data_IF_450271505151
#
_entry.id   IF_450271505151
#
_cell.length_a   1.000
_cell.length_b   1.000
_cell.length_c   1.000
_cell.angle_alpha   90.00
_cell.angle_beta   90.00
_cell.angle_gamma   90.00
#
_symmetry.space_group_name_H-M   'P 1'
#
loop_
_entity.id
_entity.type
_entity.pdbx_description
1 polymer ?
#
# COMPACT_ATOMS: atom_id res chain seq x y z
N UNK A 1 -23.67 34.44 -8.57
CA UNK A 1 -21.78 33.71 -8.65
C UNK A 1 -21.65 32.33 -9.69
N UNK A 2 -21.38 32.79 -10.69
CA UNK A 2 -21.29 32.19 -11.63
C UNK A 2 -20.02 30.92 -11.31
N UNK A 3 -20.38 29.84 -10.83
CA UNK A 3 -19.59 28.70 -10.61
C UNK A 3 -18.91 28.43 -12.65
N UNK A 4 -17.50 28.77 -12.53
CA UNK A 4 -17.04 28.40 -14.16
C UNK A 4 -16.61 27.19 -13.52
N UNK A 5 -17.08 26.23 -14.31
CA UNK A 5 -16.49 24.61 -13.99
C UNK A 5 -15.13 24.54 -14.76
N UNK A 6 -14.30 23.65 -13.62
CA UNK A 6 -13.09 23.28 -13.88
C UNK A 6 -13.22 22.76 -15.12
N UNK A 7 -12.80 22.57 -16.17
CA UNK A 7 -12.40 22.12 -17.15
C UNK A 7 -11.34 21.69 -17.21
N UNK A 8 -11.43 20.45 -16.96
CA UNK A 8 -9.61 19.62 -17.27
C UNK A 8 -9.41 19.21 -18.72
N UNK A 9 -8.68 20.51 -19.13
CA UNK A 9 -8.05 20.44 -20.52
C UNK A 9 -6.90 19.57 -20.71
N UNK A 10 -7.62 17.97 -20.64
CA UNK A 10 -6.26 16.83 -21.47
C UNK A 10 -5.20 17.94 -22.63
N UNK A 11 -4.34 18.23 -22.14
CA UNK A 11 -3.22 18.29 -22.98
C UNK A 11 -3.25 18.07 -24.24
N UNK A 12 -3.00 18.21 -25.48
CA UNK A 12 -3.25 17.89 -26.63
C UNK A 12 -1.79 17.65 -26.96
N UNK A 13 -0.59 18.53 -26.43
CA UNK A 13 0.53 18.38 -27.00
C UNK A 13 1.59 18.23 -25.37
N UNK A 14 2.39 17.12 -25.44
CA UNK A 14 3.27 17.25 -24.38
C UNK A 14 4.44 17.50 -25.33
N UNK A 15 5.44 18.59 -24.22
CA UNK A 15 6.72 19.09 -25.03
C UNK A 15 7.89 17.78 -24.59
N UNK A 16 7.74 17.34 -23.61
CA UNK A 16 8.52 16.14 -23.27
C UNK A 16 8.25 15.35 -21.78
N UNK A 17 8.68 13.93 -22.40
CA UNK A 17 8.08 12.52 -20.95
C UNK A 17 9.02 12.40 -21.10
N UNK A 18 9.68 11.85 -19.82
CA UNK A 18 11.04 11.57 -19.67
C UNK A 18 11.20 10.39 -18.82
N UNK A 19 11.45 8.82 -18.36
CA UNK A 19 11.49 8.12 -17.84
C UNK A 19 12.82 8.38 -17.42
N UNK A 20 12.99 7.85 -15.85
CA UNK A 20 14.85 8.42 -14.59
C UNK A 20 14.52 6.88 -14.34
N UNK A 21 15.71 5.94 -14.39
CA UNK A 21 15.90 5.26 -13.64
C UNK A 21 16.23 5.61 -12.27
N UNK A 22 16.55 4.32 -10.75
CA UNK A 22 16.80 4.63 -9.82
C UNK A 22 18.09 5.56 -9.64
N UNK A 23 18.95 5.80 -10.40
CA UNK A 23 19.98 7.00 -10.41
C UNK A 23 19.78 8.08 -10.76
N UNK A 24 18.52 8.52 -11.16
CA UNK A 24 18.52 9.47 -11.69
C UNK A 24 18.84 9.89 -13.54
N UNK A 25 19.36 8.65 -13.84
CA UNK A 25 19.49 8.50 -15.33
C UNK A 25 18.24 8.71 -16.43
N UNK A 26 18.03 9.41 -17.38
CA UNK A 26 17.29 9.13 -18.26
C UNK A 26 17.38 8.23 -19.32
N UNK A 27 16.89 7.35 -19.16
CA UNK A 27 16.40 5.95 -20.04
C UNK A 27 15.66 6.27 -20.86
N UNK A 28 14.71 6.81 -20.99
CA UNK A 28 13.68 7.30 -22.20
C UNK A 28 13.05 8.77 -22.01
N UNK A 29 12.89 8.97 -23.62
CA UNK A 29 12.46 10.52 -23.84
C UNK A 29 11.87 10.31 -25.21
N UNK A 30 10.64 11.29 -25.01
CA UNK A 30 9.49 11.30 -25.85
C UNK A 30 9.42 13.19 -26.10
N UNK A 31 9.61 13.27 -27.25
CA UNK A 31 9.98 15.17 -27.40
C UNK A 31 8.66 15.20 -28.32
N UNK A 32 7.73 16.51 -28.00
CA UNK A 32 6.80 16.95 -28.84
C UNK A 32 5.55 16.37 -29.69
N UNK A 33 5.54 15.14 -28.78
CA UNK A 33 4.31 13.95 -28.62
C UNK A 33 3.07 14.68 -28.73
N UNK A 34 1.77 14.17 -29.50
CA UNK A 34 0.54 14.57 -29.41
C UNK A 34 -0.27 13.43 -29.76
N UNK A 35 -1.28 13.72 -28.76
CA UNK A 35 -2.15 12.50 -28.32
C UNK A 35 -3.02 12.41 -29.87
N UNK A 36 -3.85 11.35 -30.12
CA UNK A 36 -4.77 11.31 -30.67
C UNK A 36 -6.08 11.44 -30.74
N UNK A 37 -6.27 11.47 -29.34
CA UNK A 37 -7.42 11.71 -28.22
C UNK A 37 -7.28 12.48 -27.08
N UNK A 38 -7.85 11.97 -25.68
CA UNK A 38 -7.63 12.13 -24.62
C UNK A 38 -6.11 11.81 -23.78
N UNK A 39 -5.72 10.53 -24.95
CA UNK A 39 -5.07 9.79 -23.45
C UNK A 39 -3.95 9.41 -24.75
N UNK A 40 -2.09 9.84 -24.45
CA UNK A 40 -1.19 9.71 -24.78
C UNK A 40 -0.70 7.91 -24.67
N UNK A 41 -0.50 7.26 -24.99
CA UNK A 41 0.23 5.71 -25.12
C UNK A 41 1.45 6.06 -25.62
N UNK A 42 2.65 5.33 -24.42
CA UNK A 42 4.10 5.27 -24.80
C UNK A 42 4.23 3.86 -24.39
N UNK A 43 5.10 3.37 -24.70
CA UNK A 43 5.95 2.44 -24.42
C UNK A 43 7.54 2.20 -24.21
N UNK A 44 8.44 1.45 -23.46
CA UNK A 44 9.27 1.86 -23.00
C UNK A 44 9.70 0.12 -22.72
N UNK A 45 10.61 -0.44 -23.02
CA UNK A 45 11.28 -1.78 -22.59
C UNK A 45 12.25 -1.55 -21.64
N UNK A 46 12.32 -2.35 -20.18
CA UNK A 46 13.03 -2.18 -19.45
C UNK A 46 14.25 -3.41 -19.55
N UNK A 47 15.30 -3.52 -19.48
CA UNK A 47 16.68 -4.56 -19.64
C UNK A 47 16.62 -5.32 -18.71
N UNK A 48 16.70 -6.60 -19.27
CA UNK A 48 16.53 -7.60 -17.85
C UNK A 48 17.54 -7.26 -16.85
N UNK A 49 17.99 -6.56 -17.17
CA UNK A 49 19.10 -6.15 -15.86
C UNK A 49 18.90 -4.77 -15.14
N UNK A 50 17.54 -4.36 -15.27
CA UNK A 50 17.50 -3.37 -15.05
C UNK A 50 17.77 -3.34 -13.24
N UNK A 51 18.14 -2.03 -12.39
CA UNK A 51 17.81 -2.12 -11.11
C UNK A 51 17.04 -1.77 -10.64
N UNK A 52 16.47 -2.71 -9.47
CA UNK A 52 15.49 -2.91 -9.00
C UNK A 52 15.47 -1.59 -8.07
N UNK A 53 14.45 -0.99 -7.81
CA UNK A 53 14.04 0.34 -7.25
C UNK A 53 12.87 1.43 -7.44
N UNK A 54 12.82 2.53 -7.40
CA UNK A 54 11.81 3.05 -7.34
C UNK A 54 12.67 4.47 -8.77
N UNK A 55 11.58 4.01 -9.83
CA UNK A 55 11.70 5.02 -11.14
C UNK A 55 10.93 5.87 -11.13
N UNK A 56 11.04 6.98 -11.85
CA UNK A 56 10.27 8.49 -11.99
C UNK A 56 9.90 8.72 -13.55
N UNK A 57 8.70 8.37 -13.69
CA UNK A 57 8.13 9.32 -15.47
C UNK A 57 7.84 11.01 -15.14
N UNK A 58 8.51 11.97 -15.78
CA UNK A 58 8.26 12.86 -15.82
C UNK A 58 8.17 13.59 -17.07
N UNK A 59 6.77 14.45 -16.50
CA UNK A 59 6.44 14.52 -18.02
C UNK A 59 6.18 16.47 -17.73
N UNK A 60 6.14 17.13 -19.34
CA UNK A 60 6.64 18.45 -18.69
C UNK A 60 5.38 19.00 -20.25
N UNK A 61 4.54 19.75 -19.50
CA UNK A 61 3.88 20.24 -20.15
C UNK A 61 3.33 21.81 -20.21
N UNK A 62 4.00 22.66 -21.14
CA UNK A 62 4.01 24.05 -21.45
C UNK A 62 5.63 24.22 -20.26
N UNK A 63 5.22 24.93 -19.27
CA UNK A 63 6.08 25.42 -18.15
C UNK A 63 5.74 24.29 -16.86
N UNK A 64 4.58 23.25 -16.97
CA UNK A 64 4.63 22.92 -15.88
C UNK A 64 5.04 21.11 -15.90
N UNK A 65 5.66 20.36 -14.57
CA UNK A 65 6.20 19.55 -14.54
C UNK A 65 5.41 18.29 -13.71
N UNK A 66 5.45 17.43 -13.92
CA UNK A 66 4.33 16.81 -13.45
C UNK A 66 5.05 15.53 -12.97
N UNK A 67 5.59 14.49 -12.36
CA UNK A 67 5.72 13.38 -11.52
C UNK A 67 5.04 12.33 -11.40
N UNK A 68 5.41 10.97 -11.43
CA UNK A 68 4.68 9.94 -11.07
C UNK A 68 6.26 8.89 -11.05
N UNK A 69 5.82 8.00 -9.88
CA UNK A 69 6.83 6.95 -9.18
C UNK A 69 6.27 5.75 -9.14
N UNK A 70 7.12 4.85 -10.00
CA UNK A 70 6.53 3.48 -9.80
C UNK A 70 8.10 2.42 -9.41
N UNK A 71 7.86 1.54 -8.67
CA UNK A 71 9.03 0.36 -8.17
C UNK A 71 9.10 -0.75 -9.01
N UNK A 72 10.41 -0.85 -9.91
CA UNK A 72 10.59 -1.95 -10.39
C UNK A 72 11.11 -3.19 -9.22
N UNK A 73 10.91 -4.22 -9.67
CA UNK A 73 11.28 -5.10 -8.57
C UNK A 73 11.49 -6.66 -9.07
N UNK A 74 12.06 -7.34 -8.86
CA UNK A 74 12.67 -8.56 -9.14
C UNK A 74 11.50 -9.18 -9.32
N UNK A 75 11.00 -9.80 -10.66
CA UNK A 75 10.24 -11.06 -10.72
C UNK A 75 10.82 -11.94 -9.97
N UNK A 76 10.32 -12.67 -9.24
CA UNK A 76 9.88 -13.86 -9.02
C UNK A 76 8.65 -14.88 -9.10
N UNK A 77 8.74 -15.93 -10.16
CA UNK A 77 7.56 -16.72 -10.59
C UNK A 77 7.19 -16.84 -8.83
N UNK A 78 5.57 -16.69 -8.64
CA UNK A 78 4.98 -16.69 -7.26
C UNK A 78 4.74 -18.29 -7.32
N UNK A 79 4.83 -19.28 -6.71
CA UNK A 79 4.68 -20.26 -6.53
C UNK A 79 2.59 -20.47 -6.05
N UNK A 80 2.58 -19.48 -5.33
CA UNK A 80 1.19 -19.67 -5.14
C UNK A 80 0.61 -17.82 -4.95
N UNK A 81 -0.63 -17.70 -4.77
CA UNK A 81 -1.26 -16.45 -4.72
C UNK A 81 -1.80 -16.21 -3.48
N UNK A 82 -2.18 -15.73 -2.91
CA UNK A 82 -2.97 -15.17 -1.71
C UNK A 82 -4.12 -14.50 -2.11
N UNK A 83 -5.42 -14.96 -1.55
CA UNK A 83 -6.65 -14.60 -1.57
C UNK A 83 -7.02 -14.05 -0.14
N UNK A 84 -7.79 -12.94 0.25
CA UNK A 84 -8.47 -12.43 0.99
C UNK A 84 -9.74 -12.55 0.96
N UNK A 85 -10.46 -12.29 2.22
CA UNK A 85 -11.79 -11.56 2.09
C UNK A 85 -12.11 -10.98 3.12
N UNK A 86 -11.54 -9.21 2.54
CA UNK A 86 -11.62 -8.26 3.16
C UNK A 86 -12.26 -6.98 2.43
N UNK A 87 -12.69 -5.97 3.22
CA UNK A 87 -13.36 -5.19 2.43
C UNK A 87 -12.58 -3.84 2.53
N UNK A 88 -12.79 -3.27 2.21
CA UNK A 88 -12.07 -1.81 1.47
C UNK A 88 -12.15 -0.51 2.79
N UNK A 89 -13.35 -1.10 3.77
CA UNK A 89 -13.81 -0.06 4.64
C UNK A 89 -13.86 -0.87 5.91
N UNK A 90 -13.53 -0.39 7.24
CA UNK A 90 -13.87 -1.13 8.38
C UNK A 90 -14.58 -0.29 9.36
N UNK A 91 -15.81 -0.48 10.06
CA UNK A 91 -16.46 0.38 10.74
C UNK A 91 -15.66 0.19 12.30
N UNK A 92 -15.21 1.69 12.77
CA UNK A 92 -14.99 1.73 14.15
C UNK A 92 -15.66 1.63 15.26
N UNK A 93 -16.78 1.30 15.24
CA UNK A 93 -17.94 0.31 15.92
C UNK A 93 -18.23 -0.83 16.36
N UNK A 94 -17.53 -2.03 14.97
CA UNK A 94 -18.06 -3.45 15.25
C UNK A 94 -16.75 -3.82 16.47
N UNK A 95 -16.96 -4.86 17.24
CA UNK A 95 -16.04 -5.21 18.18
C UNK A 95 -15.21 -5.96 17.79
N UNK A 96 -15.45 -6.95 16.54
CA UNK A 96 -14.84 -7.45 15.93
C UNK A 96 -14.41 -7.79 14.87
N UNK A 97 -13.18 -7.54 14.22
CA UNK A 97 -12.74 -7.87 12.66
C UNK A 97 -12.72 -9.01 11.94
N UNK A 98 -13.74 -9.72 11.20
CA UNK A 98 -12.87 -11.33 10.92
C UNK A 98 -12.14 -11.18 10.14
N UNK A 99 -11.06 -11.92 9.23
CA UNK A 99 -10.51 -12.03 8.05
C UNK A 99 -10.26 -12.93 7.61
N UNK A 100 -10.20 -13.73 6.66
CA UNK A 100 -10.15 -14.98 6.14
C UNK A 100 -9.06 -14.45 4.62
N UNK A 101 -8.12 -15.32 5.33
CA UNK A 101 -6.86 -15.31 4.38
C UNK A 101 -6.13 -16.88 3.62
N UNK A 102 -6.96 -17.24 2.19
CA UNK A 102 -6.44 -18.24 1.39
C UNK A 102 -4.98 -18.15 0.80
N UNK A 103 -4.40 -19.50 0.60
CA UNK A 103 -3.49 -19.54 -0.50
C UNK A 103 -3.73 -20.28 -1.19
N UNK A 104 -3.50 -20.53 -2.88
CA UNK A 104 -3.59 -21.64 -3.70
C UNK A 104 -2.40 -21.60 -4.16
N UNK A 105 -1.53 -22.59 -4.85
CA UNK A 105 -0.97 -22.88 -5.89
C UNK A 105 -1.32 -22.49 -7.02
N UNK A 106 -0.38 -22.07 -8.43
CA UNK A 106 -0.90 -21.43 -9.48
C UNK A 106 -1.25 -22.51 -10.51
N UNK A 107 -1.38 -23.54 -9.76
CA UNK A 107 -2.09 -24.59 -10.64
C UNK A 107 -3.75 -25.39 -10.21
N UNK A 108 -4.08 -24.61 -8.88
CA UNK A 108 -5.21 -25.18 -8.30
C UNK A 108 -5.28 -25.79 -7.41
N UNK A 109 -4.02 -25.98 -5.93
CA UNK A 109 -3.89 -26.81 -5.31
C UNK A 109 -3.77 -25.84 -4.25
N UNK A 110 -4.46 -25.84 -2.83
CA UNK A 110 -4.56 -25.67 -1.51
C UNK A 110 -2.77 -25.66 -0.97
N UNK A 111 -2.51 -24.50 -0.32
CA UNK A 111 -0.92 -24.01 0.13
C UNK A 111 -1.10 -24.81 1.37
N UNK A 112 -0.51 -25.63 1.71
CA UNK A 112 -0.15 -26.34 3.53
C UNK A 112 0.69 -25.22 4.04
N UNK A 113 0.35 -24.96 5.29
CA UNK A 113 1.25 -23.77 6.05
C UNK A 113 0.69 -23.22 6.93
N UNK A 114 1.42 -21.97 7.14
CA UNK A 114 0.95 -21.09 8.12
C UNK A 114 0.61 -19.37 7.39
N UNK A 115 -0.65 -18.96 8.04
CA UNK A 115 -0.94 -17.83 7.38
C UNK A 115 -0.28 -16.56 8.58
N UNK A 116 0.20 -16.00 8.96
CA UNK A 116 0.60 -14.36 9.35
C UNK A 116 -0.53 -13.84 9.60
N UNK A 117 -1.06 -13.20 10.18
CA UNK A 117 -1.73 -11.77 10.17
C UNK A 117 -1.77 -10.46 10.86
N UNK A 118 -1.19 -9.63 10.52
CA UNK A 118 -0.89 -8.27 11.22
C UNK A 118 -2.34 -7.08 10.94
N UNK A 119 -2.28 -6.52 11.72
CA UNK A 119 -3.44 -5.64 11.68
C UNK A 119 -3.22 -4.27 12.79
N UNK A 120 -3.01 -3.01 11.93
CA UNK A 120 -2.45 -2.10 12.45
C UNK A 120 -3.38 -0.59 12.38
N UNK A 121 -3.01 -0.09 13.14
CA UNK A 121 -3.89 1.45 13.15
C UNK A 121 -2.69 2.26 12.97
N UNK A 122 -2.51 3.04 11.82
CA UNK A 122 -1.16 3.72 11.92
C UNK A 122 -1.63 5.55 12.48
N UNK A 123 -0.49 5.96 12.77
CA UNK A 123 -0.71 7.18 13.14
C UNK A 123 -1.11 8.36 11.71
N UNK A 124 -2.08 9.50 11.90
CA UNK A 124 -1.98 10.09 10.77
C UNK A 124 -0.69 11.04 10.64
N UNK A 125 -0.45 11.41 8.62
CA UNK A 125 0.61 11.94 8.85
C UNK A 125 0.94 12.91 8.90
N UNK A 126 1.78 13.77 9.42
CA UNK A 126 2.29 14.80 10.43
C UNK A 126 1.94 15.05 11.20
N UNK A 127 1.56 13.75 12.11
CA UNK A 127 1.50 14.34 13.51
C UNK A 127 1.93 15.12 14.26
N UNK A 128 1.64 15.88 15.13
CA UNK A 128 2.20 16.98 16.04
C UNK A 128 2.32 16.59 17.07
N UNK A 129 3.26 15.96 17.76
CA UNK A 129 3.72 14.73 18.99
C UNK A 129 4.04 16.43 19.86
N UNK A 130 2.72 16.43 21.20
CA UNK A 130 3.01 17.46 21.87
C UNK A 130 3.85 16.63 23.05
N UNK A 131 5.13 17.68 23.14
CA UNK A 131 6.14 16.83 24.01
C UNK A 131 5.94 17.79 25.58
N UNK A 132 5.29 16.36 26.55
CA UNK A 132 4.76 17.27 27.87
C UNK A 132 5.84 15.97 28.89
N UNK A 133 6.48 17.22 29.91
CA UNK A 133 7.61 16.95 30.65
C UNK A 133 6.83 16.83 31.73
N UNK A 134 6.72 15.77 32.42
CA UNK A 134 6.76 15.54 34.12
C UNK A 134 7.27 14.19 34.65
N UNK A 135 6.96 14.32 36.31
CA UNK A 135 8.00 13.44 36.82
C UNK A 135 8.21 11.81 36.17
N UNK A 136 7.39 11.47 35.51
CA UNK A 136 7.12 10.41 35.28
C UNK A 136 7.53 10.25 33.66
N UNK A 137 7.55 10.99 33.06
CA UNK A 137 8.04 11.32 31.66
C UNK A 137 9.30 11.98 31.78
N UNK A 138 10.49 12.03 32.30
CA UNK A 138 11.50 13.36 31.83
C UNK A 138 11.86 13.54 30.80
N UNK A 139 12.06 12.52 29.33
CA UNK A 139 11.89 13.13 28.36
C UNK A 139 11.16 13.84 27.99
N UNK A 140 10.02 13.50 28.07
CA UNK A 140 8.68 14.44 27.89
C UNK A 140 7.83 13.97 26.40
N UNK A 141 8.38 12.74 25.86
CA UNK A 141 7.86 11.92 24.53
C UNK A 141 7.33 10.64 25.15
N UNK A 142 5.51 11.34 25.15
CA UNK A 142 5.03 10.02 25.25
C UNK A 142 5.20 8.58 24.50
N UNK A 143 4.67 7.62 24.50
CA UNK A 143 4.99 6.04 23.61
C UNK A 143 3.94 6.14 22.98
N UNK A 144 4.46 6.87 21.23
CA UNK A 144 3.12 7.43 20.17
C UNK A 144 3.66 5.72 19.48
N UNK A 145 4.08 4.39 19.95
CA UNK A 145 3.84 3.43 19.39
C UNK A 145 2.54 2.96 18.92
N UNK A 146 2.02 3.09 17.38
CA UNK A 146 0.75 2.54 16.75
C UNK A 146 0.19 0.88 17.33
N UNK A 147 -1.31 1.59 17.52
CA UNK A 147 -1.65 0.10 17.87
C UNK A 147 -1.78 -0.86 16.76
N UNK A 148 -0.60 -1.81 17.44
CA UNK A 148 -0.93 -3.19 16.64
C UNK A 148 -1.31 -4.72 16.85
N UNK A 149 -1.90 -5.35 16.33
CA UNK A 149 -2.20 -7.01 16.82
C UNK A 149 -1.66 -7.87 15.63
N UNK A 150 -0.64 -8.80 15.87
CA UNK A 150 -0.72 -9.82 15.15
C UNK A 150 -0.82 -11.17 15.64
N UNK A 151 -1.06 -11.83 14.69
CA UNK A 151 -1.02 -13.53 14.92
C UNK A 151 -0.83 -14.58 13.91
N UNK A 152 -0.15 -15.48 14.35
CA UNK A 152 -0.08 -16.86 13.25
C UNK A 152 -1.14 -17.94 14.12
N UNK A 153 -1.61 -18.09 12.31
CA UNK A 153 -2.51 -19.64 12.55
C UNK A 153 -2.12 -20.72 11.51
N UNK A 154 -2.40 -21.55 11.71
CA UNK A 154 -2.55 -23.02 11.03
C UNK A 154 -3.39 -22.71 10.22
N UNK A 155 -3.18 -23.30 8.60
CA UNK A 155 -4.09 -23.29 7.47
C UNK A 155 -4.86 -24.70 7.61
N UNK A 156 -6.07 -24.54 7.32
CA UNK A 156 -6.66 -26.07 7.31
C UNK A 156 -6.41 -26.64 6.14
N UNK A 157 -6.99 -27.92 5.75
CA UNK A 157 -7.11 -28.78 4.42
C UNK A 157 -7.37 -28.07 3.31
N UNK A 158 -8.46 -26.58 3.02
CA UNK A 158 -8.32 -26.28 2.07
C UNK A 158 -7.79 -24.87 1.56
N UNK A 159 -6.24 -24.77 2.39
CA UNK A 159 -5.74 -23.89 2.62
C UNK A 159 -5.68 -22.34 2.25
N UNK A 160 -6.54 -22.60 3.80
CA UNK A 160 -7.58 -21.07 4.41
C UNK A 160 -7.05 -20.85 5.74
N UNK A 161 -6.98 -19.44 6.32
CA UNK A 161 -7.11 -19.47 8.02
C UNK A 161 -7.55 -18.54 7.96
N UNK A 162 -8.57 -18.62 9.03
CA UNK A 162 -9.57 -17.28 9.90
C UNK A 162 -9.08 -17.06 11.04
N UNK A 163 -9.46 -15.33 11.06
CA UNK A 163 -8.74 -14.86 12.78
C UNK A 163 -9.86 -13.69 12.48
N UNK A 164 -10.14 -13.26 13.97
CA UNK A 164 -11.13 -12.72 14.47
C UNK A 164 -10.23 -11.55 15.15
N UNK A 165 -10.17 -10.02 14.76
CA UNK A 165 -9.17 -8.90 15.90
C UNK A 165 -10.05 -8.42 16.48
N UNK A 166 -10.33 -8.31 17.92
CA UNK A 166 -11.04 -7.19 18.41
C UNK A 166 -10.51 -5.66 18.31
N UNK A 167 -11.00 -5.15 18.11
CA UNK A 167 -11.31 -3.81 17.40
C UNK A 167 -11.08 -2.74 18.33
N UNK A 168 -11.15 -2.93 19.90
CA UNK A 168 -11.11 -2.43 21.03
C UNK A 168 -9.97 -1.82 21.42
N UNK A 169 -8.64 -3.41 20.94
CA UNK A 169 -7.23 -2.79 21.07
C UNK A 169 -7.00 -1.58 20.01
N UNK A 170 -7.63 -1.11 18.97
CA UNK A 170 -7.10 0.02 18.20
C UNK A 170 -8.05 1.33 18.58
N UNK A 171 -8.63 1.10 19.63
CA UNK A 171 -9.66 2.24 19.81
C UNK A 171 -9.33 3.01 21.29
N UNK A 172 -9.04 1.67 22.32
CA UNK A 172 -8.96 2.11 23.50
C UNK A 172 -7.66 3.19 24.14
N UNK A 173 -7.27 4.00 23.27
CA UNK A 173 -5.93 4.88 24.02
C UNK A 173 -6.35 6.18 23.43
N UNK A 174 -6.20 7.16 24.78
CA UNK A 174 -6.07 8.93 24.68
C UNK A 174 -4.88 9.39 23.49
N UNK A 175 -4.72 8.65 22.65
CA UNK A 175 -4.35 9.02 21.24
C UNK A 175 -5.12 9.04 19.75
N UNK A 176 -6.09 9.20 20.23
CA UNK A 176 -7.78 8.77 19.07
C UNK A 176 -7.34 9.94 18.26
N UNK A 177 -7.09 11.22 18.33
CA UNK A 177 -6.80 12.36 17.36
C UNK A 177 -5.46 12.25 17.03
N UNK A 178 -4.23 11.28 16.98
CA UNK A 178 -2.85 11.13 16.63
C UNK A 178 -3.14 10.01 15.55
N UNK A 179 -4.40 9.19 15.73
CA UNK A 179 -4.66 7.77 14.75
C UNK A 179 -5.40 8.14 13.67
N UNK A 180 -4.55 7.55 12.55
CA UNK A 180 -4.97 7.32 11.04
C UNK A 180 -6.92 7.24 11.24
N UNK A 181 -7.54 7.24 10.37
CA UNK A 181 -8.89 7.00 9.76
C UNK A 181 -9.06 5.76 8.88
N UNK A 182 -8.08 5.10 9.02
CA UNK A 182 -7.01 3.68 7.96
C UNK A 182 -6.53 2.51 9.16
N UNK A 183 -6.93 1.79 8.35
CA UNK A 183 -5.97 0.51 9.09
C UNK A 183 -5.12 -0.26 7.99
N UNK A 184 -3.97 -0.70 8.73
CA UNK A 184 -3.15 -1.48 7.34
C UNK A 184 -3.01 -2.85 7.88
N UNK A 185 -3.37 -3.63 7.16
CA UNK A 185 -3.83 -5.11 7.08
C UNK A 185 -2.88 -5.69 6.45
N UNK A 186 -1.97 -6.65 7.15
CA UNK A 186 -1.15 -7.03 6.01
C UNK A 186 -1.32 -8.83 6.87
N UNK A 187 -1.02 -10.14 5.42
CA UNK A 187 -1.21 -11.29 5.81
C UNK A 187 0.32 -11.43 4.89
N UNK A 188 0.38 -12.40 5.24
CA UNK A 188 2.13 -13.32 5.03
C UNK A 188 1.36 -14.96 5.41
N UNK A 189 1.60 -15.58 4.41
CA UNK A 189 1.93 -16.98 3.88
C UNK A 189 3.30 -17.80 3.89
N UNK A 190 2.97 -18.95 4.65
CA UNK A 190 4.81 -19.42 4.90
C UNK A 190 4.40 -21.13 4.28
N UNK A 191 4.65 -21.40 3.39
CA UNK A 191 4.58 -22.67 2.97
C UNK A 191 5.51 -23.48 3.47
N UNK A 192 5.34 -24.77 3.69
CA UNK A 192 6.12 -25.74 4.83
C UNK A 192 7.52 -26.09 3.85
N UNK A 193 8.06 -25.82 2.83
CA UNK A 193 8.72 -26.12 1.90
C UNK A 193 10.24 -25.38 0.94
N UNK A 194 9.00 -24.01 0.85
CA UNK A 194 9.98 -23.22 -0.40
C UNK A 194 9.53 -22.41 -0.72
N UNK A 195 9.05 -21.39 0.22
CA UNK A 195 8.64 -20.07 0.32
C UNK A 195 7.76 -19.12 1.19
N UNK A 196 7.97 -17.59 1.39
CA UNK A 196 7.31 -16.98 1.88
C UNK A 196 6.69 -15.64 0.55
N UNK A 197 5.32 -15.36 0.95
CA UNK A 197 4.80 -14.46 0.54
C UNK A 197 3.77 -13.24 0.80
N UNK A 198 3.74 -12.43 1.11
CA UNK A 198 3.07 -11.58 1.88
C UNK A 198 2.42 -10.34 0.96
N UNK A 199 0.27 -10.03 1.31
CA UNK A 199 0.25 -8.83 0.72
C UNK A 199 -0.43 -7.91 1.71
N UNK A 200 -0.45 -6.72 1.82
CA UNK A 200 -0.71 -5.62 2.61
C UNK A 200 -2.01 -4.68 1.96
N UNK A 201 -2.85 -4.44 2.85
CA UNK A 201 -3.96 -3.44 1.91
C UNK A 201 -4.54 -2.99 3.49
N UNK A 202 -4.82 -1.37 2.97
CA UNK A 202 -5.28 -0.63 3.07
C UNK A 202 -6.63 -0.33 3.43
N UNK A 203 -7.15 -0.26 4.92
CA UNK A 203 -8.63 -0.29 4.94
C UNK A 203 -9.03 1.15 5.32
N UNK A 204 -9.79 1.83 5.03
CA UNK A 204 -10.23 2.97 5.38
C UNK A 204 -11.46 3.48 6.56
N UNK A 205 -11.36 3.75 8.15
CA UNK A 205 -12.72 3.85 8.95
C UNK A 205 -13.62 4.19 8.15
N UNK A 206 -14.77 3.63 8.30
CA UNK A 206 -16.33 4.28 8.18
C UNK A 206 -16.95 4.87 10.18
N UNK A 207 -17.67 5.63 9.93
CA UNK A 207 -18.47 6.00 10.83
C UNK A 207 -19.87 4.92 11.14
#
# INVERSE_FOLDING_TARGET
MKHEPISCLCPSQYNIVELEDVNRNRIGQWVNTTSSGNILQLSHPLNSEAPVGSYTIVVWIGEEKIYHNFKVEKYVLPKFEIQMNLTDKISVVQEEYEVKVCAEYTYGQPVPGKAGVKLCRPLVDNAVIPITIDERNPQGVPDYTPPCHKESIEMDHTGCASYAFNLAIFTKNAGEKLLGDVFSFRAEVQEEGTGKSSITIIMRCIM
#
